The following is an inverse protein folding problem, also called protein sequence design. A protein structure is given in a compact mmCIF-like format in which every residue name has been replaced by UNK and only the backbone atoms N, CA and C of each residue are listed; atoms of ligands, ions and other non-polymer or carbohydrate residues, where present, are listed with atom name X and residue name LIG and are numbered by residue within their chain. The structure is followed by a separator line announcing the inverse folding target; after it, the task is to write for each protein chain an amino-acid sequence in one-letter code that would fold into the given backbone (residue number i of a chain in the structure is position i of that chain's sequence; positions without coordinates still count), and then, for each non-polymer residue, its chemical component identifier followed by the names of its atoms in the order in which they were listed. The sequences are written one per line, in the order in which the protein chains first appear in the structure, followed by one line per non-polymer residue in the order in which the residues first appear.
data_IF_105927866198
#
_entry.id   IF_105927866198
#
_cell.length_a   1.000
_cell.length_b   1.000
_cell.length_c   1.000
_cell.angle_alpha   90.00
_cell.angle_beta   90.00
_cell.angle_gamma   90.00
#
_symmetry.space_group_name_H-M   'P 1'
#
loop_
_entity.id
_entity.type
_entity.pdbx_description
1 polymer ?
#
# COMPACT_ATOMS: atom_id res chain seq x y z
N UNK A 1 64.18 41.23 24.89
CA UNK A 1 64.44 40.55 26.23
C UNK A 1 62.81 39.96 26.04
N UNK A 2 61.87 39.35 24.57
CA UNK A 2 60.53 39.67 24.91
C UNK A 2 60.43 38.31 25.37
N UNK A 3 58.89 38.14 26.12
CA UNK A 3 58.38 37.35 26.80
C UNK A 3 57.88 35.72 26.15
N UNK A 4 58.22 35.15 26.80
CA UNK A 4 58.34 33.87 26.66
C UNK A 4 57.08 33.64 25.91
N UNK A 5 57.14 33.13 24.61
CA UNK A 5 55.81 32.89 23.56
C UNK A 5 54.88 31.75 23.86
N UNK A 6 53.57 31.71 24.80
CA UNK A 6 53.24 30.72 25.00
C UNK A 6 52.52 29.81 23.94
N UNK A 7 53.63 29.34 23.43
CA UNK A 7 52.76 28.12 22.14
C UNK A 7 51.97 27.30 22.71
N UNK A 8 50.55 27.04 22.56
CA UNK A 8 49.60 25.91 22.62
C UNK A 8 49.85 25.30 21.95
N UNK A 9 49.73 23.81 22.49
CA UNK A 9 50.21 22.21 21.82
C UNK A 9 49.21 22.23 20.79
N UNK A 10 47.65 22.49 20.53
CA UNK A 10 47.12 22.55 19.17
C UNK A 10 47.30 23.43 18.20
N UNK A 11 48.43 24.44 18.41
CA UNK A 11 49.11 24.81 17.17
C UNK A 11 50.56 24.85 17.22
N UNK A 12 51.23 23.36 17.55
CA UNK A 12 52.25 23.22 17.26
C UNK A 12 52.21 21.81 15.62
N UNK A 13 53.34 22.32 15.39
CA UNK A 13 53.69 21.31 13.92
C UNK A 13 53.21 19.62 14.54
N UNK A 14 53.26 19.47 15.44
CA UNK A 14 53.00 18.11 15.53
C UNK A 14 51.92 17.92 15.66
N UNK A 15 50.61 18.52 16.64
CA UNK A 15 49.20 18.37 16.20
C UNK A 15 48.89 18.37 15.17
N UNK A 16 49.18 19.80 14.25
CA UNK A 16 48.79 20.07 12.77
C UNK A 16 49.00 18.29 12.06
N UNK A 17 50.56 17.46 11.99
CA UNK A 17 50.80 16.22 11.83
C UNK A 17 50.07 15.32 11.89
N UNK A 18 49.54 15.37 13.24
CA UNK A 18 48.44 14.29 13.81
C UNK A 18 47.09 14.42 13.29
N UNK A 19 46.58 15.94 12.74
CA UNK A 19 45.34 15.66 12.17
C UNK A 19 45.55 15.36 11.05
N UNK A 20 46.49 15.89 10.24
CA UNK A 20 46.42 15.46 8.65
C UNK A 20 46.63 13.76 8.54
N UNK A 21 47.49 12.95 8.99
CA UNK A 21 47.82 11.75 9.48
C UNK A 21 45.64 11.03 9.75
N UNK A 22 45.12 11.44 10.50
CA UNK A 22 44.13 11.01 11.02
C UNK A 22 42.92 11.27 9.76
N UNK A 23 43.18 12.21 9.22
CA UNK A 23 42.32 13.27 8.19
C UNK A 23 42.73 11.82 6.90
N UNK A 24 43.93 11.52 6.69
CA UNK A 24 44.22 10.32 5.77
C UNK A 24 43.77 9.08 5.93
N UNK A 25 43.73 8.80 7.36
CA UNK A 25 42.68 7.58 7.37
C UNK A 25 41.28 7.18 7.27
N UNK A 26 40.88 8.27 7.64
CA UNK A 26 39.65 8.56 7.43
C UNK A 26 39.01 9.08 5.59
N UNK A 27 40.38 9.29 5.02
CA UNK A 27 39.99 8.97 3.23
C UNK A 27 40.43 7.61 2.78
N UNK A 28 41.20 6.82 3.46
CA UNK A 28 41.21 5.75 3.46
C UNK A 28 40.17 4.91 3.49
N UNK A 29 39.52 5.06 4.56
CA UNK A 29 38.09 4.25 4.77
C UNK A 29 37.09 5.00 4.18
N UNK A 30 37.22 6.05 3.62
CA UNK A 30 36.13 6.51 3.10
C UNK A 30 36.04 5.78 2.00
N UNK A 31 37.37 5.53 1.22
CA UNK A 31 37.52 5.53 0.01
C UNK A 31 36.88 3.50 -0.03
N UNK A 32 37.43 2.61 0.95
CA UNK A 32 37.36 1.19 0.97
C UNK A 32 35.43 1.10 0.77
N UNK A 33 34.97 1.60 1.54
CA UNK A 33 33.28 1.94 2.09
C UNK A 33 32.92 2.28 0.62
N UNK A 34 33.00 3.38 0.15
CA UNK A 34 32.47 3.39 -1.39
C UNK A 34 32.39 2.56 -1.93
N UNK A 35 33.83 1.86 -2.01
CA UNK A 35 33.84 1.23 -3.36
C UNK A 35 32.93 -0.18 -3.18
N UNK A 36 31.69 -0.40 -1.80
CA UNK A 36 30.82 -1.37 -1.38
C UNK A 36 29.29 -0.87 -2.03
N UNK A 37 28.85 -2.20 -2.12
CA UNK A 37 27.64 -1.71 -3.40
C UNK A 37 25.93 -1.66 -1.95
N UNK A 38 25.11 -1.64 -3.13
CA UNK A 38 23.76 -1.80 -2.61
C UNK A 38 23.72 -1.25 -0.99
N UNK A 39 23.08 -2.27 -0.11
CA UNK A 39 22.87 -1.20 1.37
C UNK A 39 24.09 -1.00 1.96
N UNK A 40 25.43 -2.23 1.51
CA UNK A 40 26.38 -1.47 2.31
C UNK A 40 27.40 -0.13 2.44
N UNK A 41 26.67 0.39 0.93
CA UNK A 41 26.54 1.82 0.84
C UNK A 41 25.62 2.50 1.34
N UNK A 42 24.47 2.16 1.55
CA UNK A 42 24.17 2.89 1.99
C UNK A 42 23.76 3.17 3.67
N UNK A 43 24.62 2.09 4.05
CA UNK A 43 25.02 1.93 5.43
C UNK A 43 26.13 2.74 5.82
N UNK A 44 27.54 2.74 5.09
CA UNK A 44 28.36 3.84 4.44
C UNK A 44 27.40 5.30 5.14
N UNK A 45 26.66 5.50 3.96
CA UNK A 45 26.06 7.10 3.47
C UNK A 45 25.48 7.34 5.34
N UNK A 46 24.64 6.59 5.98
CA UNK A 46 24.17 7.02 6.74
C UNK A 46 25.09 6.90 8.36
N UNK A 47 26.49 6.23 8.52
CA UNK A 47 27.45 6.73 9.54
C UNK A 47 27.89 8.24 8.91
N UNK A 48 27.93 8.54 7.70
CA UNK A 48 28.40 9.73 7.55
C UNK A 48 27.38 11.05 7.50
N UNK A 49 25.83 11.11 7.62
CA UNK A 49 24.82 11.40 7.78
C UNK A 49 24.77 11.79 9.52
N UNK A 50 25.21 10.50 10.50
CA UNK A 50 25.40 11.01 11.89
C UNK A 50 26.36 11.97 12.41
N UNK A 51 27.45 12.28 11.37
CA UNK A 51 28.07 13.07 11.95
C UNK A 51 29.22 13.04 13.00
N UNK A 52 29.26 11.31 13.03
CA UNK A 52 30.49 10.74 13.72
C UNK A 52 31.83 11.47 13.01
N UNK A 53 31.93 11.81 12.18
CA UNK A 53 33.41 12.89 11.75
C UNK A 53 32.36 14.11 11.08
N UNK A 54 33.07 14.61 12.62
CA UNK A 54 32.63 16.48 11.41
C UNK A 54 33.33 17.01 10.48
N UNK A 55 33.42 17.01 9.08
CA UNK A 55 33.85 17.65 8.63
C UNK A 55 33.95 18.98 8.13
N UNK A 56 32.89 19.57 9.02
CA UNK A 56 32.78 21.23 9.40
C UNK A 56 34.28 21.75 10.08
N UNK A 57 34.74 20.58 10.81
CA UNK A 57 35.89 21.10 11.90
C UNK A 57 37.34 21.10 11.29
N UNK A 58 37.03 20.37 10.02
CA UNK A 58 38.19 20.11 8.58
C UNK A 58 38.96 20.95 8.11
N UNK A 59 40.27 21.92 8.08
CA UNK A 59 40.58 22.65 7.67
C UNK A 59 40.47 22.61 6.19
N UNK A 60 40.62 23.56 5.24
CA UNK A 60 40.16 23.51 4.22
C UNK A 60 41.75 23.17 3.13
N UNK A 61 42.49 23.22 3.80
CA UNK A 61 44.04 22.84 3.17
C UNK A 61 44.18 21.91 3.42
N UNK A 62 43.74 20.75 4.28
CA UNK A 62 43.63 19.08 4.50
C UNK A 62 42.65 18.55 3.51
N UNK A 63 40.93 19.22 3.63
CA UNK A 63 40.39 18.79 2.39
C UNK A 63 40.95 18.69 1.02
N UNK A 64 41.64 19.46 0.99
CA UNK A 64 42.25 20.16 -0.66
C UNK A 64 43.28 18.81 -0.58
N UNK A 65 44.45 18.21 0.39
CA UNK A 65 44.91 17.45 0.43
C UNK A 65 44.47 15.88 -0.05
N UNK A 66 43.14 15.73 0.49
CA UNK A 66 42.76 14.07 0.48
C UNK A 66 41.27 14.10 -0.85
N UNK A 67 41.47 14.26 -1.63
CA UNK A 67 40.56 14.49 -2.74
C UNK A 67 39.49 13.12 -2.86
N UNK A 68 40.20 11.98 -2.41
CA UNK A 68 39.43 10.79 -2.54
C UNK A 68 38.59 10.76 -1.46
N UNK A 69 38.45 11.75 -0.50
CA UNK A 69 37.18 12.02 0.44
C UNK A 69 36.33 12.77 -0.32
N UNK A 70 36.65 13.52 -1.03
CA UNK A 70 35.30 13.93 -2.09
C UNK A 70 34.36 13.54 -3.02
N UNK A 71 35.52 11.81 -3.64
CA UNK A 71 35.29 11.30 -4.39
C UNK A 71 34.14 10.24 -3.71
N UNK A 72 34.40 9.25 -2.31
CA UNK A 72 33.82 8.63 -1.37
C UNK A 72 32.68 9.41 -0.80
N UNK A 73 32.27 10.47 -0.80
CA UNK A 73 31.00 11.11 -0.29
C UNK A 73 30.14 11.58 -1.67
N UNK A 74 30.88 12.16 -2.98
CA UNK A 74 30.15 11.82 -4.26
C UNK A 74 29.69 10.51 -4.76
N UNK A 75 29.92 9.36 -4.57
CA UNK A 75 29.55 8.09 -4.76
C UNK A 75 28.36 7.79 -3.89
N UNK A 76 28.50 8.39 -2.22
CA UNK A 76 27.33 8.18 -1.49
C UNK A 76 26.36 8.85 -2.04
N UNK A 77 26.44 10.10 -1.76
CA UNK A 77 25.43 10.79 -2.56
C UNK A 77 24.87 10.19 -3.91
N UNK A 78 25.59 10.15 -4.46
CA UNK A 78 24.97 9.91 -5.96
C UNK A 78 24.14 8.55 -6.04
N UNK A 79 24.70 7.39 -5.31
CA UNK A 79 23.66 6.05 -4.82
C UNK A 79 22.39 6.17 -4.22
N UNK A 80 22.38 7.17 -3.08
CA UNK A 80 21.53 7.53 -2.16
C UNK A 80 20.29 8.56 -2.55
N UNK A 81 20.48 9.15 -4.06
CA UNK A 81 19.75 9.99 -4.56
C UNK A 81 19.34 8.91 -5.76
N UNK A 82 19.86 8.25 -6.56
CA UNK A 82 19.34 7.07 -7.38
C UNK A 82 18.42 6.60 -6.46
N UNK A 83 18.36 6.19 -5.32
CA UNK A 83 17.87 5.20 -4.78
C UNK A 83 16.72 5.56 -3.98
N UNK A 84 16.47 7.10 -3.81
CA UNK A 84 15.74 7.98 -3.54
C UNK A 84 14.29 8.24 -4.56
N UNK A 85 15.17 8.69 -5.65
CA UNK A 85 14.17 8.49 -6.58
C UNK A 85 13.54 7.36 -6.83
N UNK A 86 14.20 6.10 -7.12
CA UNK A 86 13.99 4.97 -7.39
C UNK A 86 12.54 4.51 -6.18
N UNK A 87 12.73 4.72 -5.25
CA UNK A 87 11.48 4.69 -4.23
C UNK A 87 10.60 5.05 -4.49
N UNK A 88 10.77 6.69 -4.77
CA UNK A 88 9.60 7.62 -5.09
C UNK A 88 8.87 6.91 -6.28
N UNK A 89 9.43 6.51 -6.90
CA UNK A 89 9.01 6.15 -8.59
C UNK A 89 8.04 4.67 -8.07
N UNK A 90 8.41 3.66 -7.27
CA UNK A 90 8.07 2.73 -6.40
C UNK A 90 6.72 3.16 -5.65
N UNK A 91 6.50 3.72 -5.01
CA UNK A 91 5.47 4.56 -4.09
C UNK A 91 4.94 4.80 -5.02
N UNK A 92 4.70 5.87 -6.16
CA UNK A 92 3.98 6.15 -7.12
C UNK A 92 3.19 5.24 -7.48
N UNK A 93 3.53 4.26 -7.89
CA UNK A 93 3.07 2.71 -8.75
C UNK A 93 2.73 1.96 -8.01
N UNK A 94 2.54 1.42 -6.36
CA UNK A 94 1.87 1.43 -5.62
C UNK A 94 0.56 2.18 -5.37
N UNK A 95 0.66 3.56 -5.32
CA UNK A 95 -0.55 4.40 -5.56
C UNK A 95 -1.36 3.92 -6.53
N UNK A 96 -0.97 4.48 -7.50
CA UNK A 96 -2.17 3.85 -8.72
C UNK A 96 -2.43 2.17 -8.91
N UNK A 97 -2.30 1.23 -7.86
CA UNK A 97 -2.47 0.10 -8.14
C UNK A 97 -3.44 -0.40 -6.97
N UNK A 98 -3.08 0.80 -6.00
CA UNK A 98 -3.84 0.66 -4.77
C UNK A 98 -5.51 1.39 -4.84
N UNK A 99 -5.31 2.20 -6.02
CA UNK A 99 -6.68 3.05 -6.18
C UNK A 99 -7.19 2.43 -7.20
N UNK A 100 -6.77 1.35 -7.78
CA UNK A 100 -7.72 0.94 -8.82
C UNK A 100 -8.03 -0.50 -8.07
N UNK A 101 -7.28 -1.16 -7.14
CA UNK A 101 -8.06 -2.28 -6.38
C UNK A 101 -9.36 -1.74 -5.68
N UNK A 102 -9.29 -0.77 -4.82
CA UNK A 102 -9.85 0.28 -3.78
C UNK A 102 -11.23 0.61 -4.83
N UNK A 103 -11.44 0.86 -6.40
CA UNK A 103 -12.14 1.28 -7.23
C UNK A 103 -12.67 -0.14 -7.46
N UNK A 104 -12.24 -1.18 -7.73
CA UNK A 104 -12.77 -2.38 -7.82
C UNK A 104 -13.58 -3.14 -7.06
N UNK A 105 -13.12 -2.77 -6.11
CA UNK A 105 -13.56 -3.32 -4.54
C UNK A 105 -14.94 -2.34 -4.31
N UNK A 106 -14.85 -1.02 -4.58
CA UNK A 106 -16.38 -0.23 -4.33
C UNK A 106 -17.51 -0.18 -5.42
N UNK A 107 -17.15 -1.49 -6.70
CA UNK A 107 -17.83 -1.56 -7.48
C UNK A 107 -18.46 -2.71 -7.57
N UNK A 108 -17.46 -4.09 -6.84
CA UNK A 108 -17.86 -5.38 -6.30
C UNK A 108 -19.37 -5.08 -5.46
N UNK A 109 -18.98 -3.87 -4.77
CA UNK A 109 -19.54 -3.68 -2.93
C UNK A 109 -21.21 -3.36 -3.69
N UNK A 110 -20.91 -2.04 -4.66
CA UNK A 110 -22.44 -1.79 -5.57
C UNK A 110 -23.47 -2.77 -6.09
N UNK A 111 -22.68 -3.66 -6.67
CA UNK A 111 -23.30 -4.97 -7.39
C UNK A 111 -24.05 -5.69 -6.70
N UNK A 112 -22.73 -6.46 -5.63
CA UNK A 112 -23.09 -7.26 -4.43
C UNK A 112 -24.66 -6.93 -3.55
N UNK A 113 -24.88 -5.26 -3.40
CA UNK A 113 -25.75 -4.99 -2.83
C UNK A 113 -27.42 -4.66 -4.15
N UNK A 114 -26.93 -4.77 -5.19
CA UNK A 114 -28.26 -4.79 -6.31
C UNK A 114 -28.69 -6.13 -6.57
N UNK A 115 -27.85 -6.94 -6.36
CA UNK A 115 -28.34 -8.71 -6.46
C UNK A 115 -29.09 -9.00 -5.50
N UNK A 116 -28.32 -8.37 -4.32
CA UNK A 116 -29.42 -8.55 -2.87
C UNK A 116 -30.69 -8.00 -3.09
N UNK A 117 -30.85 -6.85 -3.29
CA UNK A 117 -32.15 -6.14 -3.69
C UNK A 117 -33.23 -7.03 -4.42
N UNK A 118 -32.30 -7.21 -5.58
CA UNK A 118 -33.22 -8.13 -6.57
C UNK A 118 -33.80 -9.36 -5.72
N UNK A 119 -32.97 -9.97 -4.85
CA UNK A 119 -33.24 -11.29 -4.81
C UNK A 119 -34.42 -10.94 -3.40
N UNK A 120 -34.44 -9.94 -2.64
CA UNK A 120 -35.68 -9.77 -1.95
C UNK A 120 -36.80 -9.14 -2.73
N UNK A 121 -36.46 -8.52 -3.97
CA UNK A 121 -37.91 -8.38 -4.92
C UNK A 121 -38.48 -9.56 -4.93
N UNK A 122 -37.90 -11.13 -5.88
CA UNK A 122 -37.93 -12.19 -5.70
C UNK A 122 -38.37 -12.68 -4.82
N UNK A 123 -38.10 -12.57 -3.43
CA UNK A 123 -38.65 -13.29 -2.57
C UNK A 123 -39.79 -12.89 -2.31
N UNK A 124 -40.40 -11.52 -2.32
CA UNK A 124 -41.78 -10.84 -1.80
C UNK A 124 -42.81 -11.47 -2.94
N UNK A 125 -41.86 -11.25 -4.07
CA UNK A 125 -43.43 -11.79 -5.71
C UNK A 125 -43.37 -13.19 -5.75
N UNK A 126 -42.43 -13.76 -4.80
CA UNK A 126 -42.95 -15.82 -4.61
C UNK A 126 -43.82 -15.96 -3.79
N UNK A 127 -43.23 -15.26 -2.37
CA UNK A 127 -44.99 -15.23 -1.75
C UNK A 127 -46.11 -14.85 -1.75
N UNK A 128 -46.07 -13.81 -2.72
CA UNK A 128 -47.45 -13.37 -3.32
C UNK A 128 -48.09 -14.02 -4.00
N UNK A 129 -47.38 -14.48 -4.71
CA UNK A 129 -47.87 -15.50 -5.74
C UNK A 129 -48.03 -17.16 -6.00
N UNK A 130 -47.32 -17.42 -4.25
CA UNK A 130 -48.34 -18.81 -3.41
C UNK A 130 -49.77 -18.41 -2.55
N UNK A 131 -49.68 -17.03 -2.74
CA UNK A 131 -50.66 -17.09 -1.69
C UNK A 131 -52.11 -16.80 -2.42
N UNK A 132 -51.03 -15.87 -4.03
CA UNK A 132 -52.37 -15.80 -5.00
C UNK A 132 -52.89 -17.26 -5.76
N UNK A 133 -51.87 -18.19 -5.93
CA UNK A 133 -52.19 -19.69 -6.29
C UNK A 133 -53.28 -19.90 -5.50
N UNK A 134 -53.24 -20.39 -4.15
CA UNK A 134 -53.73 -20.81 -3.11
C UNK A 134 -55.32 -20.31 -3.32
N UNK A 135 -55.12 -19.03 -3.07
CA UNK A 135 -56.78 -18.03 -3.41
C UNK A 135 -57.24 -19.33 -4.97
N UNK A 136 -56.62 -19.33 -5.70
CA UNK A 136 -57.10 -19.32 -7.21
C UNK A 136 -57.29 -20.66 -7.26
N UNK A 137 -56.26 -21.88 -6.25
CA UNK A 137 -56.93 -23.31 -6.21
C UNK A 137 -58.66 -23.51 -5.40
N UNK A 138 -58.59 -22.66 -4.51
CA UNK A 138 -59.63 -21.92 -3.65
C UNK A 138 -61.15 -22.06 -4.61
N UNK A 139 -60.88 -21.34 -5.73
CA UNK A 139 -61.89 -20.55 -6.65
C UNK A 139 -61.95 -21.52 -7.53
N UNK A 140 -61.01 -22.10 -8.09
CA UNK A 140 -61.25 -23.37 -8.91
C UNK A 140 -62.12 -24.87 -8.70
N UNK A 141 -61.99 -25.05 -7.53
CA UNK A 141 -62.67 -25.94 -6.51
C UNK A 141 -63.73 -26.07 -6.31
N UNK A 142 -64.27 -24.63 -6.25
CA UNK A 142 -65.64 -23.78 -5.74
C UNK A 142 -66.28 -23.86 -7.35
N UNK A 143 -65.50 -23.32 -8.21
CA UNK A 143 -66.33 -23.89 -9.10
C UNK A 143 -66.20 -24.94 -9.80
N UNK A 144 -65.56 -25.91 -9.61
CA UNK A 144 -65.86 -27.57 -10.11
C UNK A 144 -67.14 -28.34 -9.33
N UNK A 145 -66.93 -27.35 -8.11
CA UNK A 145 -67.99 -27.83 -7.12
C UNK A 145 -69.53 -28.01 -7.58
N UNK A 146 -69.62 -26.43 -7.98
CA UNK A 146 -71.13 -25.95 -8.36
C UNK A 146 -71.27 -26.42 -9.77
N UNK A 147 -70.27 -26.30 -10.80
CA UNK A 147 -70.59 -27.23 -12.34
C UNK A 147 -70.77 -28.65 -12.15
N UNK A 148 -70.27 -29.64 -11.38
CA UNK A 148 -70.68 -30.75 -11.04
C UNK A 148 -72.34 -31.06 -10.55
N UNK A 149 -72.44 -29.94 -9.46
CA UNK A 149 -73.89 -30.29 -8.86
C UNK A 149 -75.04 -30.05 -10.03
N UNK A 150 -74.88 -30.13 -10.92
CA UNK A 150 -75.86 -29.29 -12.30
C UNK A 150 -76.65 -31.19 -12.94
N UNK A 151 -76.25 -31.94 -12.10
CA UNK A 151 -76.41 -33.26 -12.67
C UNK A 151 -77.48 -34.15 -11.75
N UNK A 152 -78.29 -34.10 -10.91
CA UNK A 152 -79.14 -35.03 -9.88
C UNK A 152 -79.99 -34.43 -9.30
N UNK A 153 -80.74 -33.21 -10.00
CA UNK A 153 -82.36 -32.76 -10.09
C UNK A 153 -82.99 -32.36 -11.16
N UNK A 154 -83.65 -33.87 -11.70
CA UNK A 154 -84.28 -33.67 -12.73
C UNK A 154 -84.57 -34.56 -14.01
N UNK A 155 -85.87 -35.56 -13.75
CA UNK A 155 -85.89 -36.54 -14.84
C UNK A 155 -85.14 -37.91 -14.97
N UNK A 156 -85.98 -39.02 -14.90
CA UNK A 156 -86.87 -39.26 -15.09
C UNK A 156 -87.33 -40.86 -14.07
N UNK A 157 -88.92 -40.92 -14.31
CA UNK A 157 -89.38 -42.06 -14.38
C UNK A 157 -91.40 -41.95 -13.74
N UNK A 158 -91.94 -41.20 -14.99
CA UNK A 158 -93.64 -41.80 -14.96
C UNK A 158 -93.49 -43.36 -15.26
N UNK A 159 -94.01 -44.51 -14.50
CA UNK A 159 -94.28 -45.82 -14.77
C UNK A 159 -94.75 -46.15 -13.05
N UNK A 160 -96.26 -46.19 -12.92
CA UNK A 160 -96.78 -46.78 -11.96
C UNK A 160 -98.38 -45.86 -12.00
N UNK A 161 -98.92 -46.02 -12.87
CA UNK A 161 -100.41 -46.83 -12.83
C UNK A 161 -100.50 -48.08 -12.80
N UNK A 162 -101.05 -48.85 -11.43
CA UNK A 162 -102.27 -49.85 -11.80
C UNK A 162 -102.50 -50.32 -10.21
#
# INVERSE_FOLDING_TARGET
MSEDEVVLIRDTEAAQDSLSRLIKAIENWALKESDRHDFELAAFSSVLAEGVVKFENIPQKDCKACPGLTKAITIAHKHLSKEHKRFDQEIDKLHVRFAKQMEELDLKIIQDRNEFRKFLEILVFADEYDQLNDKMNSLLEIVQTKTFYRGTVGETDEFARQ
#
